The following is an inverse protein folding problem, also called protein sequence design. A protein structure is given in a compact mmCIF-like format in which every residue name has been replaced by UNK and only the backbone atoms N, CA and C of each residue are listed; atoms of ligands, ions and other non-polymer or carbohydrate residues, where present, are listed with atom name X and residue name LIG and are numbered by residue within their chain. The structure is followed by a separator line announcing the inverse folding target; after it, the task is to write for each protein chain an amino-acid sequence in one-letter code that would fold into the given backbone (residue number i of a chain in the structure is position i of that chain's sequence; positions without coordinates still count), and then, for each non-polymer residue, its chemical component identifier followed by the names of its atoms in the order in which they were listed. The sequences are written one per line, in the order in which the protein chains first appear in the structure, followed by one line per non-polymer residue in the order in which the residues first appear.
data_IF_885682861014
#
_entry.id   IF_885682861014
#
_cell.length_a   1.000
_cell.length_b   1.000
_cell.length_c   1.000
_cell.angle_alpha   90.00
_cell.angle_beta   90.00
_cell.angle_gamma   90.00
#
_symmetry.space_group_name_H-M   'P 1'
#
loop_
_entity.id
_entity.type
_entity.pdbx_description
1 polymer ?
#
# COMPACT_ATOMS: atom_id res chain seq x y z
N UNK A 1 22.16 -7.25 -24.50
CA UNK A 1 21.57 -8.39 -23.29
C UNK A 1 22.33 -9.14 -22.43
N UNK A 2 22.91 -10.46 -23.31
CA UNK A 2 23.55 -11.40 -22.60
C UNK A 2 24.21 -10.80 -21.86
N UNK A 3 25.48 -9.85 -21.89
CA UNK A 3 26.80 -9.68 -20.88
C UNK A 3 26.04 -8.64 -19.45
N UNK A 4 24.59 -8.74 -19.71
CA UNK A 4 24.16 -7.60 -18.49
C UNK A 4 23.62 -8.89 -17.73
N UNK A 5 22.85 -10.38 -18.22
CA UNK A 5 22.09 -11.19 -17.98
C UNK A 5 23.61 -11.89 -17.32
N UNK A 6 24.52 -12.19 -17.73
CA UNK A 6 25.55 -12.68 -17.21
C UNK A 6 26.34 -12.11 -15.76
N UNK A 7 26.05 -10.77 -15.53
CA UNK A 7 26.83 -9.89 -14.91
C UNK A 7 26.05 -10.16 -13.19
N UNK A 8 24.48 -10.47 -13.60
CA UNK A 8 23.34 -10.02 -12.88
C UNK A 8 22.98 -11.46 -12.24
N UNK A 9 23.19 -12.17 -12.94
CA UNK A 9 22.50 -14.60 -12.81
C UNK A 9 22.62 -14.72 -11.41
N UNK A 10 24.03 -13.94 -10.84
CA UNK A 10 24.44 -14.15 -9.15
C UNK A 10 23.62 -14.04 -8.28
N UNK A 11 22.85 -12.34 -8.36
CA UNK A 11 21.91 -11.82 -7.67
C UNK A 11 20.36 -12.70 -7.87
N UNK A 12 20.06 -13.49 -9.14
CA UNK A 12 19.14 -14.41 -9.70
C UNK A 12 19.55 -15.73 -8.60
N UNK A 13 20.46 -16.22 -8.19
CA UNK A 13 20.75 -17.74 -8.07
C UNK A 13 20.86 -17.45 -6.87
N UNK A 14 20.95 -16.42 -5.97
CA UNK A 14 21.11 -16.59 -4.55
C UNK A 14 19.54 -16.85 -3.99
N UNK A 15 19.47 -18.21 -3.57
CA UNK A 15 18.58 -18.68 -2.81
C UNK A 15 18.82 -17.51 -1.06
N UNK A 16 18.48 -16.12 -1.69
CA UNK A 16 18.21 -15.52 -0.80
C UNK A 16 16.92 -15.95 0.08
N UNK A 17 17.41 -16.89 1.02
CA UNK A 17 16.46 -17.16 2.67
C UNK A 17 15.30 -15.84 2.33
N UNK A 18 14.97 -15.78 1.61
CA UNK A 18 13.64 -14.37 1.47
C UNK A 18 12.60 -14.97 2.98
N UNK A 19 12.19 -13.80 3.34
CA UNK A 19 11.00 -13.94 4.48
C UNK A 19 10.14 -14.15 3.50
N UNK A 20 9.23 -15.62 4.11
CA UNK A 20 7.79 -15.82 4.00
C UNK A 20 7.15 -15.38 4.87
N UNK A 21 6.05 -15.23 4.12
CA UNK A 21 5.11 -14.27 4.91
C UNK A 21 4.01 -14.90 4.47
N UNK A 22 2.69 -15.45 5.38
CA UNK A 22 1.35 -15.89 4.69
C UNK A 22 0.46 -15.27 5.44
N UNK A 23 0.00 -14.00 5.05
CA UNK A 23 -1.08 -13.41 5.78
C UNK A 23 -2.32 -14.69 5.96
N UNK A 24 -2.95 -14.62 6.78
CA UNK A 24 -3.96 -15.34 7.47
C UNK A 24 -5.10 -14.31 8.62
N UNK A 25 -5.97 -14.81 8.20
CA UNK A 25 -6.43 -14.16 9.67
C UNK A 25 -6.56 -15.10 10.82
N UNK A 26 -7.26 -14.77 11.80
CA UNK A 26 -7.31 -13.70 12.18
C UNK A 26 -6.32 -12.36 12.24
N UNK A 27 -4.69 -12.49 12.40
CA UNK A 27 -3.82 -11.56 12.33
C UNK A 27 -3.58 -10.59 11.34
N UNK A 28 -4.45 -11.24 10.10
CA UNK A 28 -4.57 -10.14 9.19
C UNK A 28 -6.09 -10.11 8.66
N UNK A 29 -5.88 -8.99 8.06
CA UNK A 29 -7.63 -8.14 7.48
C UNK A 29 -7.66 -8.56 5.97
N UNK A 30 -8.41 -9.24 5.18
CA UNK A 30 -8.06 -9.66 3.83
C UNK A 30 -9.54 -9.59 3.62
N UNK A 31 -9.34 -8.20 2.72
CA UNK A 31 -10.25 -7.50 1.99
C UNK A 31 -10.82 -8.66 1.04
N UNK A 32 -12.29 -8.49 -0.01
CA UNK A 32 -12.80 -9.72 -0.52
C UNK A 32 -12.86 -9.01 -1.84
N UNK A 33 -12.56 -7.78 -2.04
CA UNK A 33 -11.81 -7.10 -3.65
C UNK A 33 -10.80 -6.58 -3.71
N UNK A 34 -10.17 -6.90 -4.77
CA UNK A 34 -9.08 -6.01 -5.04
C UNK A 34 -8.74 -5.27 -5.18
N UNK A 35 -9.73 -4.21 -6.32
CA UNK A 35 -9.78 -3.45 -6.42
C UNK A 35 -9.99 -2.15 -5.66
N UNK A 36 -10.91 -2.59 -4.68
CA UNK A 36 -11.13 -1.99 -3.52
C UNK A 36 -10.29 -2.33 -2.03
N UNK A 37 -9.37 -3.21 -2.04
CA UNK A 37 -8.80 -4.07 -1.21
C UNK A 37 -7.61 -2.86 -0.44
N UNK A 38 -6.93 -2.03 -1.16
CA UNK A 38 -6.07 -0.85 -0.61
C UNK A 38 -7.18 -0.04 0.54
N UNK A 39 -8.27 0.43 -0.27
CA UNK A 39 -9.15 1.31 0.71
C UNK A 39 -9.93 0.73 2.03
N UNK A 40 -10.10 -0.69 1.60
CA UNK A 40 -10.76 -1.28 2.99
C UNK A 40 -9.59 -1.67 3.52
N UNK A 41 -8.38 -1.59 3.69
CA UNK A 41 -7.17 -1.86 4.58
C UNK A 41 -6.99 -0.84 4.89
N UNK A 42 -6.85 0.65 4.44
CA UNK A 42 -6.70 2.03 5.05
C UNK A 42 -7.62 2.15 5.94
N UNK A 43 -9.01 2.07 5.85
CA UNK A 43 -9.81 2.35 6.74
C UNK A 43 -10.43 1.70 7.60
N UNK A 44 -9.20 -0.41 8.08
CA UNK A 44 -9.96 -0.66 8.57
C UNK A 44 -9.91 -0.42 10.05
N UNK A 45 -10.44 -0.81 11.06
CA UNK A 45 -10.98 -0.08 12.43
C UNK A 45 -10.88 1.09 12.33
N UNK A 46 -11.11 2.24 11.66
CA UNK A 46 -10.81 4.22 11.53
C UNK A 46 -13.02 3.66 11.85
N UNK A 47 -13.74 3.21 11.62
CA UNK A 47 -15.24 3.41 11.61
C UNK A 47 -15.32 4.53 10.79
N UNK A 48 -14.98 4.79 9.45
CA UNK A 48 -15.29 5.52 8.37
C UNK A 48 -15.91 4.48 7.60
N UNK A 49 -17.15 5.25 6.21
CA UNK A 49 -17.57 5.06 5.13
C UNK A 49 -16.38 5.03 4.09
N UNK A 50 -16.34 3.83 3.31
CA UNK A 50 -15.30 3.81 2.20
C UNK A 50 -15.32 5.20 1.15
N UNK A 51 -16.59 5.85 0.95
CA UNK A 51 -16.79 7.09 0.03
C UNK A 51 -16.20 8.22 0.51
N UNK A 52 -16.56 8.14 2.21
CA UNK A 52 -16.22 9.40 2.77
C UNK A 52 -14.37 9.30 2.77
N UNK A 53 -13.90 8.23 3.07
CA UNK A 53 -12.64 8.60 3.18
C UNK A 53 -12.12 8.63 1.55
N UNK A 54 -12.59 8.32 1.02
CA UNK A 54 -11.84 8.02 -0.76
C UNK A 54 -11.96 9.72 -1.27
N UNK A 55 -13.25 10.62 -0.49
CA UNK A 55 -13.40 12.06 -0.90
C UNK A 55 -12.33 12.63 -0.35
N UNK A 56 -12.21 12.77 1.11
CA UNK A 56 -11.11 12.97 2.02
C UNK A 56 -10.12 13.15 1.69
N UNK A 57 -9.88 11.57 1.18
CA UNK A 57 -8.25 11.46 0.85
C UNK A 57 -8.12 12.15 -0.62
N UNK A 58 -8.72 11.84 -1.49
CA UNK A 58 -8.73 13.11 -3.23
C UNK A 58 -8.96 14.13 -2.85
N UNK A 59 -9.28 14.94 -1.61
CA UNK A 59 -9.55 16.61 -1.59
C UNK A 59 -7.79 16.46 -1.18
N UNK A 60 -7.45 16.38 0.39
CA UNK A 60 -5.66 16.18 0.73
C UNK A 60 -5.16 16.29 -0.35
N UNK A 61 -5.20 14.80 -1.59
CA UNK A 61 -3.98 14.54 -2.41
C UNK A 61 -4.13 16.26 -3.10
N UNK A 62 -5.47 16.55 -3.68
CA UNK A 62 -4.95 17.83 -4.53
C UNK A 62 -4.61 19.26 -3.95
N UNK A 63 -4.35 19.03 -2.15
CA UNK A 63 -3.64 20.19 -1.63
C UNK A 63 -2.04 20.17 -1.31
N UNK A 64 -1.46 18.41 -1.71
CA UNK A 64 -0.51 18.28 -1.21
C UNK A 64 0.50 19.02 -2.45
N UNK A 65 1.48 19.84 -2.25
CA UNK A 65 2.55 20.42 -3.09
C UNK A 65 3.59 19.59 -3.70
N UNK A 66 3.68 18.14 -2.82
CA UNK A 66 4.51 17.19 -3.06
C UNK A 66 3.82 16.40 -4.41
N UNK A 67 2.67 16.68 -4.34
CA UNK A 67 1.78 15.81 -5.89
C UNK A 67 1.71 16.67 -6.71
N UNK A 68 2.08 17.80 -7.06
CA UNK A 68 1.79 18.40 -8.12
C UNK A 68 2.46 18.47 -9.31
N UNK A 69 1.89 18.12 -9.99
CA UNK A 69 2.11 17.77 -11.82
C UNK A 69 2.38 16.10 -11.63
N UNK A 70 1.85 15.34 -10.34
CA UNK A 70 1.45 13.92 -10.60
C UNK A 70 -0.05 13.68 -10.15
N UNK A 71 -0.88 14.13 -9.44
CA UNK A 71 -2.23 14.19 -9.38
C UNK A 71 -2.46 15.33 -10.33
N UNK A 72 -3.89 14.80 -10.95
CA UNK A 72 -4.81 16.36 -11.92
C UNK A 72 -5.96 15.95 -11.88
N UNK A 73 -7.22 16.79 -12.00
CA UNK A 73 -8.40 16.31 -11.42
C UNK A 73 -9.37 14.82 -12.06
N UNK A 74 -8.69 14.76 -13.67
CA UNK A 74 -9.11 13.28 -14.12
C UNK A 74 -8.45 12.08 -13.35
N UNK A 75 -7.55 11.90 -12.50
CA UNK A 75 -6.41 11.45 -11.98
C UNK A 75 -8.10 11.23 -11.04
N UNK A 76 -7.74 11.75 -9.92
CA UNK A 76 -8.62 11.90 -8.56
C UNK A 76 -9.95 11.81 -9.05
N UNK A 77 -10.91 11.97 -10.39
CA UNK A 77 -12.18 11.54 -10.51
C UNK A 77 -12.19 10.05 -10.77
N UNK A 78 -11.30 9.61 -11.43
CA UNK A 78 -10.84 8.15 -11.31
C UNK A 78 -10.73 7.19 -10.19
N UNK A 79 -10.33 8.13 -9.01
CA UNK A 79 -9.97 7.36 -8.09
C UNK A 79 -11.43 7.32 -7.49
N UNK A 80 -12.14 8.53 -7.00
CA UNK A 80 -13.39 8.68 -6.28
C UNK A 80 -14.68 7.65 -7.52
N UNK A 81 -14.29 7.21 -8.71
CA UNK A 81 -15.22 6.61 -9.27
C UNK A 81 -15.20 5.20 -9.26
N UNK A 82 -13.93 4.59 -8.92
CA UNK A 82 -13.54 3.77 -8.97
C UNK A 82 -12.64 3.25 -10.07
N UNK A 83 -12.30 3.42 -11.23
CA UNK A 83 -11.88 3.40 -12.46
C UNK A 83 -10.81 2.92 -12.34
N UNK A 84 -10.10 3.58 -11.45
CA UNK A 84 -8.58 3.66 -11.43
C UNK A 84 -8.03 3.29 -10.12
N UNK A 85 -7.17 2.06 -10.46
CA UNK A 85 -6.34 1.08 -8.79
C UNK A 85 -5.75 2.24 -8.15
N UNK A 86 -6.18 1.74 -6.95
CA UNK A 86 -5.18 3.00 -5.84
C UNK A 86 -3.92 2.04 -5.79
N UNK A 87 -2.44 2.65 -5.41
CA UNK A 87 -1.33 2.41 -5.09
C UNK A 87 -0.49 3.28 -4.41
N UNK A 88 0.75 3.87 -4.64
CA UNK A 88 1.37 4.27 -4.07
C UNK A 88 1.48 5.88 -3.79
N UNK A 89 0.47 6.58 -4.59
CA UNK A 89 -0.05 8.31 -4.24
C UNK A 89 -0.61 8.12 -3.18
N UNK A 90 -1.75 7.27 -3.15
CA UNK A 90 -2.74 7.02 -2.35
C UNK A 90 -2.42 6.55 -1.06
N UNK A 91 -1.15 5.93 -0.83
CA UNK A 91 -0.36 4.78 0.04
C UNK A 91 0.36 6.22 1.17
N UNK A 92 0.95 7.10 -0.24
CA UNK A 92 1.92 8.55 0.50
C UNK A 92 0.97 9.26 0.82
N UNK A 93 -0.01 9.56 0.35
CA UNK A 93 -1.25 10.96 0.74
C UNK A 93 -1.79 10.39 2.08
N UNK A 94 -1.97 8.98 2.38
CA UNK A 94 -3.02 8.63 3.49
C UNK A 94 -1.96 8.48 4.68
N UNK A 95 -0.70 8.45 4.31
CA UNK A 95 0.30 8.02 4.97
C UNK A 95 0.56 9.74 6.01
N UNK A 96 0.23 10.55 5.25
CA UNK A 96 0.78 12.05 5.77
C UNK A 96 -0.55 12.72 6.18
N UNK A 97 -2.42 12.07 5.92
CA UNK A 97 -3.41 12.57 6.24
C UNK A 97 -3.44 11.61 7.42
N UNK A 98 -3.41 10.96 7.79
CA UNK A 98 -3.40 10.75 9.07
C UNK A 98 -2.05 10.70 10.07
N UNK A 99 -1.23 11.05 9.30
CA UNK A 99 0.10 10.86 10.33
C UNK A 99 0.76 9.36 10.70
N UNK A 100 0.74 8.99 10.15
CA UNK A 100 1.32 7.42 10.17
C UNK A 100 2.23 6.72 9.35
N UNK A 101 2.99 6.23 10.06
CA UNK A 101 4.21 5.26 9.68
C UNK A 101 3.15 3.50 8.44
N UNK A 102 3.63 4.03 7.49
CA UNK A 102 2.63 3.02 6.30
C UNK A 102 4.19 2.17 5.87
N UNK A 103 3.87 0.80 6.46
CA UNK A 103 4.99 -0.18 5.88
C UNK A 103 4.25 -1.17 5.08
N UNK A 104 5.16 -1.23 3.81
CA UNK A 104 4.42 -2.20 2.91
C UNK A 104 5.28 -3.24 2.48
N UNK A 105 5.04 -4.45 2.61
CA UNK A 105 5.51 -5.52 2.05
C UNK A 105 4.97 -6.24 0.75
N UNK A 106 5.74 -6.34 -0.05
CA UNK A 106 5.64 -6.97 -1.66
C UNK A 106 6.23 -8.16 -2.02
N UNK A 107 4.49 -9.30 -1.64
CA UNK A 107 4.63 -10.13 -2.13
C UNK A 107 5.39 -11.22 -3.19
N UNK A 108 5.69 -12.00 -3.75
CA UNK A 108 5.67 -13.27 -4.61
C UNK A 108 4.63 -13.69 -4.71
N UNK A 109 5.05 -14.33 -5.65
CA UNK A 109 3.22 -15.54 -5.89
C UNK A 109 3.71 -16.62 -4.96
N UNK A 110 4.56 -17.14 -4.66
CA UNK A 110 4.97 -18.01 -3.39
C UNK A 110 5.23 -17.32 -2.37
N UNK A 111 4.69 -16.35 -1.93
CA UNK A 111 4.74 -16.01 -0.49
C UNK A 111 6.22 -15.40 0.29
N UNK A 112 6.94 -15.10 -0.44
CA UNK A 112 7.95 -14.65 -0.33
C UNK A 112 8.03 -12.74 -0.45
N UNK A 113 8.81 -12.37 0.63
CA UNK A 113 8.87 -10.87 0.52
C UNK A 113 10.23 -10.63 -0.39
N UNK A 114 9.77 -10.09 -1.34
CA UNK A 114 10.53 -9.78 -2.84
C UNK A 114 10.79 -8.13 -2.37
N UNK A 115 10.24 -7.26 -1.87
CA UNK A 115 10.28 -5.99 -1.25
C UNK A 115 9.77 -4.96 -0.37
N UNK A 116 10.07 -3.92 0.53
CA UNK A 116 9.76 -3.62 1.95
C UNK A 116 9.94 -2.41 1.49
N UNK A 117 9.01 -1.25 1.48
CA UNK A 117 9.01 0.12 1.89
C UNK A 117 8.46 0.54 2.80
N UNK A 118 8.83 2.22 3.48
CA UNK A 118 8.18 2.27 3.94
C UNK A 118 7.74 4.11 4.06
N UNK A 119 6.46 4.70 4.04
CA UNK A 119 5.96 5.90 4.07
C UNK A 119 6.00 6.52 5.27
N UNK A 120 7.37 7.19 5.53
CA UNK A 120 7.54 7.53 6.76
C UNK A 120 6.54 8.89 7.00
N UNK A 121 6.43 9.33 8.23
CA UNK A 121 6.17 10.61 8.28
C UNK A 121 6.74 10.86 9.65
N UNK A 122 7.14 12.32 10.08
CA UNK A 122 7.57 12.93 11.41
C UNK A 122 6.63 12.72 13.24
N UNK A 123 7.15 12.35 13.64
CA UNK A 123 6.50 11.96 14.81
C UNK A 123 4.91 11.00 14.44
N UNK A 124 5.09 9.62 14.02
CA UNK A 124 4.40 9.11 13.72
C UNK A 124 2.70 9.11 15.04
N UNK A 125 1.94 8.91 14.56
CA UNK A 125 0.88 8.21 15.71
C UNK A 125 0.77 6.83 15.96
N UNK A 126 1.41 5.86 14.70
CA UNK A 126 1.26 4.28 14.30
C UNK A 126 2.44 3.78 13.13
N UNK A 127 2.45 2.83 13.71
CA UNK A 127 2.87 2.16 12.48
C UNK A 127 1.94 0.67 12.09
N UNK A 128 1.33 1.37 10.38
CA UNK A 128 0.03 0.24 9.56
C UNK A 128 1.35 -0.42 8.98
N UNK A 129 0.93 -1.83 8.94
CA UNK A 129 1.88 -3.07 8.20
C UNK A 129 0.80 -3.43 7.07
N UNK A 130 1.30 -3.18 5.86
CA UNK A 130 0.29 -3.82 4.73
C UNK A 130 1.35 -4.60 3.62
N UNK A 131 0.44 -5.70 3.35
CA UNK A 131 1.16 -6.55 2.51
C UNK A 131 0.59 -6.70 1.31
N UNK A 132 1.23 -6.49 0.36
CA UNK A 132 0.41 -6.79 -1.27
C UNK A 132 0.94 -7.96 -2.32
N UNK A 133 0.07 -8.73 -2.85
CA UNK A 133 0.84 -9.18 -4.12
C UNK A 133 -0.41 -9.03 -5.33
N UNK A 134 0.57 -8.52 -6.19
CA UNK A 134 -0.30 -8.15 -7.72
C UNK A 134 -0.63 -6.79 -7.38
N UNK A 135 -2.24 -6.76 -7.22
CA UNK A 135 -2.80 -5.38 -7.26
C UNK A 135 -3.66 -5.69 -5.63
N UNK A 136 -3.68 -6.82 -4.97
CA UNK A 136 -4.45 -6.96 -4.06
C UNK A 136 -3.07 -6.75 -2.65
N UNK A 137 -4.02 -5.60 -1.76
CA UNK A 137 -3.77 -5.82 -0.31
C UNK A 137 -4.16 -6.38 0.41
N UNK A 138 -3.41 -6.68 1.93
CA UNK A 138 -3.94 -6.67 3.21
C UNK A 138 -3.57 -5.99 4.25
N UNK A 139 -3.97 -6.09 5.12
CA UNK A 139 -3.45 -5.19 6.56
C UNK A 139 -3.28 -5.77 7.46
N UNK A 140 -2.10 -5.94 8.73
CA UNK A 140 -2.22 -6.49 10.00
C UNK A 140 -3.15 -5.28 10.86
N UNK A 141 -4.14 -6.62 11.52
CA UNK A 141 -4.40 -5.70 12.48
C UNK A 141 -4.83 -5.62 13.61
N UNK A 142 -2.83 -5.57 14.31
CA UNK A 142 -2.70 -5.02 15.54
C UNK A 142 -2.17 -3.31 14.58
N UNK A 143 -2.06 -3.07 13.21
CA UNK A 143 -1.63 -1.84 12.94
C UNK A 143 -2.89 -0.64 13.20
N UNK A 144 -4.01 -0.87 13.86
CA UNK A 144 -4.76 0.03 14.74
C UNK A 144 -5.49 -0.32 15.49
N UNK A 145 -4.85 -1.16 16.39
CA UNK A 145 -4.35 -0.62 17.90
C UNK A 145 -4.90 0.50 18.15
N UNK A 146 -6.45 1.14 18.98
CA UNK A 146 -6.44 2.28 19.41
C UNK A 146 -5.62 2.48 20.44
#
# INVERSE_FOLDING_TARGET
MERWNASYKHLLEQSVNREELTPAAPEWYLPDDERTSLFSCLIHGLGTVRADFIEDLCDYMASLEELDGLVDASYLESIRNGSADPGELELYSASKLHNWNIEIKTLSTDCKVVSTFVYTVDNPDKVVQLVRSGAFFAVKVDGYLL
#
